data_IF_381885481338
#
_entry.id   IF_381885481338
#
_cell.length_a   1.000
_cell.length_b   1.000
_cell.length_c   1.000
_cell.angle_alpha   90.00
_cell.angle_beta   90.00
_cell.angle_gamma   90.00
#
_symmetry.space_group_name_H-M   'P 1'
#
loop_
_entity.id
_entity.type
_entity.pdbx_description
1 polymer ?
#
# COMPACT_ATOMS: atom_id res chain seq x y z
N UNK A 1 27.45 -16.32 18.08
CA UNK A 1 26.37 -17.12 16.75
C UNK A 1 26.29 -16.33 16.14
N UNK A 2 26.87 -16.14 14.74
CA UNK A 2 27.34 -14.80 13.90
C UNK A 2 25.97 -14.69 13.02
N UNK A 3 24.95 -15.00 13.68
CA UNK A 3 23.71 -14.78 12.60
C UNK A 3 22.56 -14.78 14.08
N UNK A 4 22.45 -13.49 14.11
CA UNK A 4 20.95 -13.29 15.33
C UNK A 4 19.64 -13.40 14.56
N UNK A 5 18.63 -13.77 15.48
CA UNK A 5 17.27 -13.86 15.34
C UNK A 5 17.08 -12.31 13.95
N UNK A 6 17.07 -11.61 14.58
CA UNK A 6 16.78 -9.84 14.17
C UNK A 6 17.50 -10.06 12.74
N UNK A 7 19.30 -10.64 12.53
CA UNK A 7 19.63 -10.35 11.05
C UNK A 7 18.80 -11.05 10.30
N UNK A 8 18.00 -11.97 10.51
CA UNK A 8 17.51 -13.01 9.79
C UNK A 8 16.02 -12.16 9.13
N UNK A 9 15.41 -11.38 10.18
CA UNK A 9 14.41 -10.58 9.80
C UNK A 9 14.25 -9.32 9.05
N UNK A 10 15.37 -8.93 9.64
CA UNK A 10 15.72 -7.55 8.52
C UNK A 10 15.54 -8.24 7.18
N UNK A 11 16.45 -9.22 6.75
CA UNK A 11 16.47 -9.52 5.82
C UNK A 11 15.50 -10.10 4.84
N UNK A 12 14.18 -10.96 5.44
CA UNK A 12 12.92 -11.41 4.91
C UNK A 12 12.21 -9.59 4.83
N UNK A 13 12.55 -9.20 5.99
CA UNK A 13 11.41 -7.75 5.81
C UNK A 13 12.19 -6.84 4.72
N UNK A 14 13.57 -7.07 4.30
CA UNK A 14 13.91 -6.03 3.07
C UNK A 14 13.29 -6.94 1.99
N UNK A 15 12.86 -8.28 1.69
CA UNK A 15 12.27 -8.51 0.03
C UNK A 15 10.91 -8.37 0.21
N UNK A 16 9.91 -8.34 1.83
CA UNK A 16 8.72 -8.10 2.00
C UNK A 16 8.11 -6.36 1.69
N UNK A 17 9.07 -5.80 2.13
CA UNK A 17 9.94 -4.23 1.64
C UNK A 17 9.47 -4.08 0.21
N UNK A 18 10.54 -4.69 -0.50
CA UNK A 18 10.33 -4.09 -2.12
C UNK A 18 9.07 -4.77 -2.71
N UNK A 19 8.79 -5.81 -2.03
CA UNK A 19 7.32 -6.41 -2.85
C UNK A 19 5.88 -5.04 -2.09
N UNK A 20 5.76 -4.66 -1.02
CA UNK A 20 5.20 -3.87 -0.96
C UNK A 20 5.62 -2.39 -1.66
N UNK A 21 6.63 -1.76 -1.97
CA UNK A 21 7.11 -0.88 -3.05
C UNK A 21 6.47 -1.11 -4.46
N UNK A 22 6.85 -2.41 -4.58
CA UNK A 22 6.14 -2.88 -6.34
C UNK A 22 4.72 -2.73 -5.98
N UNK A 23 3.97 -3.19 -5.25
CA UNK A 23 2.82 -2.67 -5.00
C UNK A 23 2.17 -1.60 -4.58
N UNK A 24 2.24 -0.93 -4.13
CA UNK A 24 2.26 0.82 -4.37
C UNK A 24 2.53 1.39 -5.71
N UNK A 25 3.75 1.18 -6.23
CA UNK A 25 3.68 1.71 -7.17
C UNK A 25 2.50 1.33 -8.16
N UNK A 26 2.35 0.29 -8.06
CA UNK A 26 1.18 -0.58 -9.19
C UNK A 26 -0.41 0.13 -8.57
N UNK A 27 -0.75 0.80 -7.64
CA UNK A 27 -1.54 1.24 -7.24
C UNK A 27 -1.63 2.68 -7.66
N UNK A 28 -0.64 3.79 -7.41
CA UNK A 28 -0.26 4.80 -7.82
C UNK A 28 -0.57 5.04 -9.44
N UNK A 29 0.07 3.78 -10.53
CA UNK A 29 0.04 3.78 -11.62
C UNK A 29 -1.73 3.61 -12.09
N UNK A 30 -2.89 3.26 -11.31
CA UNK A 30 -3.91 2.29 -11.23
C UNK A 30 -5.03 3.81 -10.92
N UNK A 31 -3.79 5.00 -9.70
CA UNK A 31 -5.11 6.04 -9.61
C UNK A 31 -4.74 6.99 -10.63
N UNK A 32 -3.67 6.99 -11.35
CA UNK A 32 -3.16 7.67 -12.12
C UNK A 32 -3.91 7.64 -13.23
N UNK A 33 -3.63 6.27 -14.20
CA UNK A 33 -4.88 5.87 -15.14
C UNK A 33 -6.40 6.27 -14.89
N UNK A 34 -7.13 6.06 -13.60
CA UNK A 34 -8.11 6.49 -13.06
C UNK A 34 -8.36 8.03 -13.53
N UNK A 35 -7.30 8.96 -12.99
CA UNK A 35 -7.19 10.26 -13.09
C UNK A 35 -7.38 10.63 -14.48
N UNK A 36 -6.65 9.81 -15.24
CA UNK A 36 -6.57 10.16 -16.95
C UNK A 36 -8.10 10.00 -17.41
N UNK A 37 -8.76 8.99 -17.18
CA UNK A 37 -9.88 8.27 -17.71
C UNK A 37 -11.13 9.50 -17.16
N UNK A 38 -11.17 9.95 -15.76
CA UNK A 38 -12.15 11.02 -15.11
C UNK A 38 -11.93 12.37 -15.81
N UNK A 39 -10.50 12.83 -16.66
CA UNK A 39 -10.47 14.60 -16.86
C UNK A 39 -11.27 14.26 -18.60
N UNK A 40 -11.32 12.89 -19.26
CA UNK A 40 -11.41 13.02 -20.74
C UNK A 40 -13.17 12.36 -21.07
N UNK A 41 -14.13 12.94 -20.71
CA UNK A 41 -15.18 12.99 -20.57
C UNK A 41 -15.69 12.45 -22.61
N UNK A 42 -15.07 13.27 -23.11
CA UNK A 42 -15.26 13.60 -24.66
C UNK A 42 -15.53 11.92 -25.23
N UNK A 43 -15.40 11.40 -25.53
CA UNK A 43 -15.96 9.71 -25.73
C UNK A 43 -17.32 9.51 -25.42
N UNK A 44 -18.08 10.14 -25.05
CA UNK A 44 -19.91 10.21 -24.37
C UNK A 44 -20.50 9.95 -25.86
N UNK A 45 -19.56 10.53 -27.07
CA UNK A 45 -20.26 10.80 -28.42
C UNK A 45 -20.79 8.78 -28.76
N UNK A 46 -20.13 8.06 -28.92
CA UNK A 46 -19.53 6.60 -28.69
C UNK A 46 -19.98 5.90 -27.39
N UNK A 47 -21.25 5.10 -27.70
CA UNK A 47 -21.84 4.27 -26.17
C UNK A 47 -21.25 2.85 -26.21
N UNK A 48 -20.74 2.65 -27.01
CA UNK A 48 -19.96 1.06 -27.05
C UNK A 48 -18.18 1.67 -26.00
N UNK A 49 -17.86 2.55 -26.59
CA UNK A 49 -16.86 3.01 -25.77
C UNK A 49 -16.75 3.49 -24.34
N UNK A 50 -17.95 4.22 -23.87
CA UNK A 50 -18.47 4.69 -23.17
C UNK A 50 -18.75 2.90 -21.71
N UNK A 51 -19.31 1.72 -22.56
CA UNK A 51 -18.95 1.11 -21.99
C UNK A 51 -17.68 -0.10 -21.23
N UNK A 52 -17.16 0.20 -22.79
CA UNK A 52 -15.76 -0.16 -22.54
C UNK A 52 -14.69 -0.12 -21.37
N UNK A 53 -15.10 1.37 -21.01
CA UNK A 53 -14.03 2.14 -21.00
C UNK A 53 -14.35 1.67 -18.75
N UNK A 54 -16.38 2.16 -18.71
CA UNK A 54 -16.72 1.76 -17.51
C UNK A 54 -16.18 0.41 -17.17
N UNK A 55 -16.42 -0.62 -17.91
CA UNK A 55 -15.93 -2.47 -17.35
C UNK A 55 -14.01 -2.00 -17.04
N UNK A 56 -13.33 -1.36 -17.87
CA UNK A 56 -12.01 -1.08 -17.37
C UNK A 56 -11.76 -0.53 -16.06
N UNK A 57 -12.70 0.54 -15.05
CA UNK A 57 -12.47 0.72 -14.68
C UNK A 57 -13.02 0.20 -13.33
N UNK A 58 -14.18 -0.31 -13.20
CA UNK A 58 -14.56 -1.55 -12.47
C UNK A 58 -13.43 -2.47 -12.21
N UNK A 59 -12.67 -3.47 -13.54
CA UNK A 59 -11.74 -4.21 -13.30
C UNK A 59 -10.73 -3.39 -12.47
N UNK A 60 -10.03 -2.19 -12.35
CA UNK A 60 -8.90 -1.80 -11.75
C UNK A 60 -9.57 -1.53 -10.92
N UNK A 61 -10.70 -1.32 -9.98
CA UNK A 61 -10.94 -1.22 -9.04
C UNK A 61 -11.23 -2.49 -7.91
N UNK A 62 -11.40 -3.24 -8.79
CA UNK A 62 -11.67 -4.55 -8.14
C UNK A 62 -10.00 -5.30 -8.04
N UNK A 63 -9.08 -4.93 -8.74
CA UNK A 63 -7.71 -5.28 -8.37
C UNK A 63 -7.18 -4.45 -7.29
N UNK A 64 -7.36 -2.98 -7.26
CA UNK A 64 -6.82 -2.27 -6.16
C UNK A 64 -7.23 -2.62 -4.76
N UNK A 65 -8.72 -3.37 -5.10
CA UNK A 65 -9.26 -3.78 -3.61
C UNK A 65 -8.78 -5.39 -3.02
N UNK A 66 -8.41 -6.32 -4.21
CA UNK A 66 -7.88 -7.32 -4.09
C UNK A 66 -6.51 -7.27 -3.72
N UNK A 67 -5.53 -6.24 -4.00
CA UNK A 67 -4.59 -6.30 -4.01
C UNK A 67 -4.38 -5.30 -2.37
N UNK A 68 -5.01 -4.68 -2.08
CA UNK A 68 -4.73 -3.48 -0.02
C UNK A 68 -4.72 -4.79 0.68
N UNK A 69 -5.55 -5.42 0.74
CA UNK A 69 -5.56 -6.98 2.15
C UNK A 69 -4.14 -7.53 2.04
N UNK A 70 -3.59 -7.98 0.65
CA UNK A 70 -2.31 -8.23 0.41
C UNK A 70 -0.99 -7.33 1.30
N UNK A 71 -1.47 -5.94 1.02
CA UNK A 71 -0.42 -4.79 1.78
C UNK A 71 -0.58 -4.54 2.95
N UNK A 72 -1.68 -4.84 3.76
CA UNK A 72 -1.97 -4.80 5.05
C UNK A 72 -1.43 -6.01 5.67
N UNK A 73 -1.86 -7.40 5.15
CA UNK A 73 -1.08 -8.01 5.66
C UNK A 73 0.49 -8.58 5.94
N UNK A 74 1.04 -8.01 4.76
CA UNK A 74 2.45 -8.10 4.96
C UNK A 74 2.95 -7.25 6.18
N UNK A 75 2.64 -5.29 5.32
CA UNK A 75 2.43 -4.78 6.94
C UNK A 75 2.21 -4.85 8.34
N UNK A 76 1.52 -6.42 8.47
CA UNK A 76 1.23 -6.61 9.96
C UNK A 76 2.14 -7.15 10.01
N UNK A 77 2.92 -8.36 9.21
CA UNK A 77 3.28 -9.57 9.42
C UNK A 77 4.76 -8.83 9.77
N UNK A 78 5.58 -8.00 8.81
CA UNK A 78 6.80 -7.66 9.18
C UNK A 78 6.83 -7.04 10.53
N UNK A 79 5.77 -6.14 11.09
CA UNK A 79 5.78 -5.30 12.06
C UNK A 79 5.55 -6.53 13.15
N UNK A 80 4.72 -7.18 13.31
CA UNK A 80 4.73 -8.63 14.55
C UNK A 80 6.22 -9.28 14.57
N UNK A 81 6.72 -9.57 13.30
CA UNK A 81 8.66 -10.17 13.25
C UNK A 81 9.14 -8.67 13.93
N UNK A 82 8.98 -8.20 13.96
CA UNK A 82 10.27 -6.84 14.72
C UNK A 82 9.54 -7.19 16.09
N UNK A 83 8.24 -7.21 16.58
CA UNK A 83 8.22 -6.93 17.88
C UNK A 83 8.26 -8.70 18.75
N UNK A 84 8.59 -9.60 17.83
CA UNK A 84 8.94 -10.28 17.89
C UNK A 84 10.75 -10.82 18.77
N UNK A 85 11.48 -9.71 17.48
CA UNK A 85 13.05 -9.75 17.19
C UNK A 85 13.57 -8.15 18.33
N UNK A 86 12.20 -7.87 19.29
CA UNK A 86 12.66 -6.92 20.16
C UNK A 86 13.14 -5.75 19.80
N UNK A 87 13.12 -5.12 18.28
CA UNK A 87 13.89 -4.49 17.52
C UNK A 87 12.64 -3.11 17.88
N UNK A 88 12.71 -2.60 19.23
CA UNK A 88 11.78 -1.34 19.60
C UNK A 88 12.01 -0.17 18.44
N UNK A 89 12.81 0.42 18.14
CA UNK A 89 13.09 1.57 16.99
C UNK A 89 12.82 1.43 15.90
N UNK A 90 12.43 0.40 15.31
CA UNK A 90 12.64 0.07 13.91
C UNK A 90 10.82 -0.40 14.14
N UNK A 91 10.28 -1.62 14.89
CA UNK A 91 8.79 -1.35 15.44
C UNK A 91 8.01 0.29 15.47
N UNK A 92 8.97 1.34 16.61
CA UNK A 92 8.49 2.68 16.73
C UNK A 92 8.37 3.43 15.44
N UNK A 93 9.26 3.26 14.80
CA UNK A 93 9.25 3.92 13.33
C UNK A 93 8.01 3.24 12.27
N UNK A 94 7.00 2.18 12.39
CA UNK A 94 6.15 1.22 11.78
C UNK A 94 4.57 1.70 12.42
N UNK A 95 5.20 1.73 13.75
CA UNK A 95 3.31 2.16 14.11
C UNK A 95 2.49 3.31 14.09
N UNK A 96 3.24 4.39 13.61
CA UNK A 96 2.36 5.41 12.95
C UNK A 96 1.67 4.64 11.76
N UNK A 97 2.11 4.04 11.05
CA UNK A 97 1.51 3.37 9.69
C UNK A 97 0.80 2.42 9.87
N UNK A 98 1.18 1.30 11.05
CA UNK A 98 0.49 -0.01 11.44
C UNK A 98 -0.84 0.60 12.22
N UNK A 99 -0.79 1.88 12.73
CA UNK A 99 -1.76 2.40 13.44
C UNK A 99 -3.20 3.08 12.44
N UNK A 100 -2.19 3.34 11.11
CA UNK A 100 -3.16 4.43 10.06
C UNK A 100 -3.86 2.76 9.47
N UNK A 101 -3.26 2.25 9.43
CA UNK A 101 -3.86 0.74 8.38
C UNK A 101 -4.99 0.27 9.39
N UNK A 102 -4.93 -0.21 10.66
CA UNK A 102 -5.66 -0.28 11.65
C UNK A 102 -7.04 0.98 11.75
N UNK A 103 -6.77 1.56 12.03
CA UNK A 103 -7.58 2.41 11.85
C UNK A 103 -8.22 2.83 10.39
N UNK A 104 -7.73 2.85 9.36
CA UNK A 104 -8.86 2.66 8.25
C UNK A 104 -9.08 1.03 8.23
N UNK A 105 -9.08 0.12 8.79
CA UNK A 105 -9.68 -1.15 8.69
C UNK A 105 -10.98 -1.35 9.58
N UNK A 106 -10.77 -0.36 10.61
CA UNK A 106 -11.89 -0.51 11.44
C UNK A 106 -13.02 0.89 11.15
N UNK A 107 -12.71 1.79 10.39
CA UNK A 107 -13.60 2.85 10.38
C UNK A 107 -14.26 2.91 9.17
N UNK A 108 -14.56 1.55 8.39
CA UNK A 108 -14.95 1.56 7.83
C UNK A 108 -16.30 1.64 7.87
N UNK A 109 -17.17 2.08 6.96
CA UNK A 109 -18.69 1.35 7.20
C UNK A 109 -19.20 0.08 7.32
N UNK A 110 -19.65 -0.33 8.35
CA UNK A 110 -20.23 -1.65 8.43
C UNK A 110 -21.24 -2.26 7.56
N UNK A 111 -21.88 -1.46 7.14
CA UNK A 111 -23.10 -1.22 6.47
C UNK A 111 -23.12 -2.28 4.83
N UNK A 112 -22.21 -2.70 4.31
CA UNK A 112 -21.67 -3.34 3.31
C UNK A 112 -22.17 -2.56 1.95
N UNK A 113 -22.85 -1.10 2.00
CA UNK A 113 -22.99 -0.40 0.96
C UNK A 113 -21.42 0.74 0.52
N UNK A 114 -20.37 0.24 0.86
CA UNK A 114 -19.45 1.69 0.44
C UNK A 114 -18.49 0.31 0.92
N UNK A 115 -18.20 -0.44 -0.29
CA UNK A 115 -16.50 -1.65 -0.17
C UNK A 115 -15.84 -0.58 -0.34
N UNK A 116 -14.57 -1.11 0.39
CA UNK A 116 -13.26 -0.34 -0.22
C UNK A 116 -12.72 -0.29 -1.30
N UNK A 117 -12.98 1.11 -2.59
CA UNK A 117 -12.97 0.76 -3.43
C UNK A 117 -14.10 0.93 -4.47
N UNK A 118 -15.51 1.31 -3.96
CA UNK A 118 -16.28 1.13 -4.91
C UNK A 118 -16.48 2.32 -6.25
N UNK A 119 -16.55 1.44 -7.33
CA UNK A 119 -16.29 2.49 -8.44
C UNK A 119 -17.06 3.60 -8.77
N UNK A 120 -17.92 4.01 -8.29
CA UNK A 120 -18.98 5.12 -8.16
C UNK A 120 -17.95 6.38 -6.92
N UNK A 121 -17.75 5.59 -5.95
CA UNK A 121 -17.52 6.44 -5.01
C UNK A 121 -15.54 7.34 -5.01
N UNK A 122 -14.92 5.95 -5.86
CA UNK A 122 -13.36 6.67 -6.15
C UNK A 122 -13.20 7.57 -7.23
N UNK A 123 -14.63 7.61 -8.12
CA UNK A 123 -14.20 8.69 -9.88
C UNK A 123 -14.52 10.18 -9.10
N UNK A 124 -15.04 9.67 -7.35
CA UNK A 124 -14.89 11.19 -7.21
C UNK A 124 -13.83 12.29 -6.83
N UNK A 125 -13.70 13.44 -7.68
CA UNK A 125 -12.23 13.66 -7.60
C UNK A 125 -11.45 14.36 -6.23
N UNK A 126 -12.18 14.57 -4.96
CA UNK A 126 -11.81 14.71 -3.75
C UNK A 126 -11.23 13.39 -3.13
N UNK A 127 -11.57 12.49 -3.82
CA UNK A 127 -11.75 11.04 -2.98
C UNK A 127 -10.59 10.41 -3.73
N UNK A 128 -10.69 10.63 -4.78
CA UNK A 128 -9.31 10.13 -5.93
C UNK A 128 -7.79 10.91 -5.25
N UNK A 129 -8.11 12.31 -5.28
CA UNK A 129 -7.14 13.44 -5.32
C UNK A 129 -6.30 12.67 -3.44
N UNK A 130 -7.30 12.49 -2.77
CA UNK A 130 -6.43 11.83 -1.25
C UNK A 130 -6.23 10.69 -1.64
N UNK A 131 -6.85 9.44 -2.24
CA UNK A 131 -5.90 8.30 -1.89
C UNK A 131 -4.53 8.34 -2.97
N UNK A 132 -4.36 9.51 -3.95
CA UNK A 132 -3.09 9.51 -4.65
C UNK A 132 -2.43 10.02 -3.64
N UNK A 133 -2.06 10.98 -2.94
CA UNK A 133 -1.64 11.54 -2.26
C UNK A 133 -1.38 10.45 -0.91
N UNK A 134 -2.15 9.74 -0.87
CA UNK A 134 -1.80 8.65 0.62
C UNK A 134 -1.03 7.75 -0.15
N UNK A 135 -1.23 7.21 -1.37
CA UNK A 135 -0.25 6.45 -2.26
C UNK A 135 1.43 6.98 -2.63
N UNK A 136 1.09 8.07 -2.42
CA UNK A 136 2.86 8.70 -2.65
C UNK A 136 3.24 9.05 -1.62
N UNK A 137 2.88 9.08 -0.45
CA UNK A 137 2.58 9.25 1.00
C UNK A 137 3.66 7.83 1.46
N UNK A 138 2.55 6.78 1.56
CA UNK A 138 3.11 5.19 1.85
C UNK A 138 4.42 5.19 0.85
N UNK A 139 4.66 5.34 -0.52
CA UNK A 139 5.58 5.04 -1.35
C UNK A 139 6.75 5.53 -0.35
N UNK A 140 6.66 7.06 -0.57
CA UNK A 140 7.91 7.89 0.56
C UNK A 140 8.15 6.96 1.48
N UNK A 141 7.56 6.75 2.98
CA UNK A 141 7.74 5.55 3.69
C UNK A 141 8.55 4.58 3.36
N UNK A 142 7.70 3.85 2.70
CA UNK A 142 8.22 2.14 2.18
C UNK A 142 9.72 2.52 1.63
N UNK A 143 10.07 3.34 1.01
CA UNK A 143 11.35 3.85 0.57
C UNK A 143 12.25 4.58 1.23
N UNK A 144 12.59 4.89 2.05
CA UNK A 144 12.79 5.62 3.49
C UNK A 144 13.13 4.70 4.04
N UNK A 145 12.24 3.62 5.20
CA UNK A 145 12.03 2.41 6.04
C UNK A 145 13.34 1.33 5.16
N UNK A 146 12.85 0.99 3.76
CA UNK A 146 14.32 -0.04 2.97
C UNK A 146 15.32 0.96 2.70
N UNK A 147 16.20 1.67 2.78
CA UNK A 147 17.13 2.45 3.01
C UNK A 147 17.74 2.18 4.61
N UNK A 148 16.51 2.08 5.91
CA UNK A 148 16.99 1.71 6.82
C UNK A 148 16.68 -0.15 7.34
N UNK A 149 16.21 -0.21 6.65
CA UNK A 149 16.21 -1.87 6.86
C UNK A 149 17.22 -2.52 6.45
N UNK A 150 17.90 -1.51 5.13
CA UNK A 150 19.21 -1.83 4.89
C UNK A 150 20.44 -1.51 5.50
N UNK A 151 20.56 -0.38 6.30
CA UNK A 151 21.38 0.08 7.28
C UNK A 151 21.34 -0.63 8.22
N UNK A 152 20.46 -0.89 8.76
CA UNK A 152 19.92 -1.79 10.28
C UNK A 152 20.53 -3.64 10.05
N UNK A 153 20.20 -3.79 8.76
CA UNK A 153 20.86 -5.25 8.41
C UNK A 153 21.90 -5.34 8.33
N UNK A 154 22.80 -4.14 7.84
CA UNK A 154 24.35 -4.08 7.46
C UNK A 154 25.28 -4.39 9.10
N UNK A 155 24.48 -3.17 9.65
CA UNK A 155 25.08 -3.02 11.12
C UNK A 155 25.16 -4.05 12.33
N UNK A 156 23.61 -4.52 11.89
CA UNK A 156 23.55 -6.06 12.68
C UNK A 156 24.69 -7.13 12.86
N UNK A 157 24.84 -7.50 11.23
CA UNK A 157 25.65 -8.86 10.59
C UNK A 157 27.12 -8.05 11.06
N UNK A 158 27.81 -6.76 10.90
CA UNK A 158 28.95 -6.08 11.55
C UNK A 158 29.06 -6.01 12.68
N UNK A 159 27.99 -5.76 13.81
CA UNK A 159 28.68 -5.40 15.54
C UNK A 159 28.49 -6.94 16.08
N UNK A 160 28.49 -8.29 15.49
CA UNK A 160 28.32 -9.26 16.02
C UNK A 160 28.76 -10.64 14.96
#
# INVERSE_FOLDING_TARGET
MAFTFAAFCYMLTLVLCASLIFFVIWHIIAFDELRTDFKNPIDQGNPARARERLKNIERICCLLRKLVVPEYSIHGLFCLMFLCAAEWVTLGLNIPLLFYHLWRYFHRPADGSEVMYDAVSIMNADILNYCQKESWCKLAFYLLSFFYYLYSMVYTLVSF
#
